data_IF_439188018785
#
_entry.id   IF_439188018785
#
_cell.length_a   1.000
_cell.length_b   1.000
_cell.length_c   1.000
_cell.angle_alpha   90.00
_cell.angle_beta   90.00
_cell.angle_gamma   90.00
#
_symmetry.space_group_name_H-M   'P 1'
#
loop_
_entity.id
_entity.type
_entity.pdbx_description
1 polymer ?
#
# COMPACT_ATOMS: atom_id res chain seq x y z
N UNK A 1 -8.45 16.73 11.28
CA UNK A 1 -7.46 16.10 11.68
C UNK A 1 -7.97 15.43 12.55
N UNK A 2 -9.40 15.44 12.78
CA UNK A 2 -10.27 15.23 14.06
C UNK A 2 -11.15 13.91 14.49
N UNK A 3 -11.19 13.20 13.11
CA UNK A 3 -11.74 11.95 12.55
C UNK A 3 -10.57 10.94 12.36
N UNK A 4 -9.11 10.96 13.55
CA UNK A 4 -8.69 9.74 13.28
C UNK A 4 -8.03 9.20 14.36
N UNK A 5 -7.53 8.45 14.37
CA UNK A 5 -6.95 7.25 15.09
C UNK A 5 -5.54 7.77 15.74
N UNK A 6 -4.43 7.74 15.15
CA UNK A 6 -3.96 8.50 15.04
C UNK A 6 -2.89 9.51 13.83
N UNK A 7 -2.60 10.10 13.75
CA UNK A 7 -1.65 11.08 12.99
C UNK A 7 0.23 10.91 12.54
N UNK A 8 0.65 11.10 11.82
CA UNK A 8 2.05 11.02 11.52
C UNK A 8 2.56 12.65 10.30
N UNK A 9 3.06 13.14 11.27
CA UNK A 9 3.75 14.55 10.20
C UNK A 9 5.23 14.04 10.36
N UNK A 10 5.08 14.00 8.15
CA UNK A 10 6.22 13.75 7.60
C UNK A 10 7.01 14.59 6.83
N UNK A 11 8.62 14.59 6.77
CA UNK A 11 9.12 15.06 5.89
C UNK A 11 9.38 14.31 4.38
N UNK A 12 8.89 14.63 3.29
CA UNK A 12 9.36 13.65 2.42
C UNK A 12 11.05 13.44 2.17
N UNK A 13 11.77 12.41 2.18
CA UNK A 13 13.21 12.50 1.98
C UNK A 13 13.67 12.01 0.65
N UNK A 14 12.88 11.08 0.11
CA UNK A 14 13.11 10.70 -0.82
C UNK A 14 11.43 10.07 -2.14
N UNK A 15 11.66 9.56 -3.32
CA UNK A 15 10.50 9.32 -3.76
C UNK A 15 11.12 8.11 -4.82
N UNK A 16 10.79 7.20 -5.30
CA UNK A 16 10.67 6.34 -6.10
C UNK A 16 9.76 5.93 -6.56
N UNK A 17 10.01 5.71 -8.06
CA UNK A 17 8.99 4.91 -9.59
C UNK A 17 8.36 3.21 -8.33
N UNK A 18 7.43 3.18 -8.59
CA UNK A 18 7.10 2.00 -8.41
C UNK A 18 5.98 1.25 -9.15
N UNK A 19 6.66 1.78 -10.50
CA UNK A 19 5.55 1.36 -11.85
C UNK A 19 4.08 2.01 -11.42
N UNK A 20 2.89 1.83 -11.55
CA UNK A 20 1.58 2.42 -11.57
C UNK A 20 1.44 3.22 -10.32
N UNK A 21 2.23 2.93 -9.29
CA UNK A 21 2.31 4.25 -8.37
C UNK A 21 3.73 4.71 -8.18
N UNK A 22 3.63 5.39 -7.22
CA UNK A 22 5.06 6.41 -6.78
C UNK A 22 4.81 5.90 -5.00
N UNK A 23 6.08 5.70 -4.51
CA UNK A 23 6.56 5.26 -3.12
C UNK A 23 7.75 6.39 -2.75
N UNK A 24 6.67 7.08 -1.84
CA UNK A 24 7.54 7.81 -0.92
C UNK A 24 8.09 7.47 0.34
N UNK A 25 9.73 7.90 0.50
CA UNK A 25 9.95 7.26 2.13
C UNK A 25 9.70 8.81 2.87
N UNK A 26 9.42 8.76 3.99
CA UNK A 26 9.20 9.83 5.25
C UNK A 26 9.55 9.70 6.26
N UNK A 27 10.46 11.03 6.95
CA UNK A 27 10.62 11.05 8.11
C UNK A 27 9.86 11.35 8.73
N UNK A 28 9.17 10.93 9.84
CA UNK A 28 8.59 11.72 10.60
C UNK A 28 9.08 12.94 11.67
N UNK A 29 8.50 13.52 12.13
CA UNK A 29 8.90 14.94 12.38
C UNK A 29 7.99 14.95 13.78
N UNK A 30 6.90 14.76 13.31
CA UNK A 30 5.73 14.36 14.64
C UNK A 30 4.85 13.64 14.53
N UNK A 31 4.33 13.22 16.00
CA UNK A 31 3.08 12.46 16.03
C UNK A 31 2.20 12.89 17.12
N UNK A 32 0.92 12.09 16.58
CA UNK A 32 -0.33 12.94 17.34
C UNK A 32 -1.47 11.81 17.75
N UNK A 33 -1.55 11.68 18.84
CA UNK A 33 -2.90 10.91 19.21
C UNK A 33 -3.90 11.35 18.94
N UNK A 34 -4.84 10.30 18.50
CA UNK A 34 -6.53 10.85 17.52
C UNK A 34 -7.51 10.74 18.75
N UNK A 35 -8.39 10.55 17.87
CA UNK A 35 -9.51 9.89 19.09
C UNK A 35 -9.78 8.22 18.83
N UNK A 36 -10.11 8.15 20.48
CA UNK A 36 -9.66 6.38 20.34
C UNK A 36 -11.55 5.93 19.78
N UNK A 37 -11.33 5.14 19.34
CA UNK A 37 -12.82 4.27 18.73
C UNK A 37 -13.19 3.12 17.55
N UNK A 38 -13.71 2.68 16.97
CA UNK A 38 -13.00 1.54 16.09
C UNK A 38 -12.18 2.09 14.87
N UNK A 39 -11.75 0.92 14.74
CA UNK A 39 -10.47 1.21 13.80
C UNK A 39 -11.08 0.80 12.16
N UNK A 40 -11.16 1.81 10.66
CA UNK A 40 -11.52 1.06 9.99
C UNK A 40 -10.70 -0.14 9.47
N UNK A 41 -11.11 -1.07 9.45
CA UNK A 41 -9.92 -2.13 9.54
C UNK A 41 -10.64 -2.85 7.56
N UNK A 42 -9.52 -3.51 6.98
CA UNK A 42 -10.61 -4.10 5.70
C UNK A 42 -11.69 -5.10 6.14
N UNK A 43 -12.00 -5.88 7.00
CA UNK A 43 -12.70 -6.91 7.32
C UNK A 43 -14.03 -5.74 8.08
N UNK A 44 -13.76 -4.32 8.35
CA UNK A 44 -15.12 -3.39 8.47
C UNK A 44 -15.18 -2.94 7.20
N UNK A 45 -14.49 -2.97 6.11
CA UNK A 45 -14.85 -1.95 4.49
C UNK A 45 -15.79 -3.29 3.95
N UNK A 46 -15.27 -4.58 4.15
CA UNK A 46 -16.26 -6.05 3.41
C UNK A 46 -17.43 -5.91 3.94
N UNK A 47 -17.24 -6.00 5.23
CA UNK A 47 -18.97 -5.90 6.30
C UNK A 47 -20.19 -4.80 5.56
N UNK A 48 -19.49 -3.64 5.17
CA UNK A 48 -20.33 -2.44 5.27
C UNK A 48 -20.09 -1.92 3.72
N UNK A 49 -19.54 -2.72 3.09
CA UNK A 49 -19.50 -2.22 1.75
C UNK A 49 -21.08 -1.82 0.89
N UNK A 50 -21.44 -1.26 0.36
CA UNK A 50 -22.20 -0.60 -0.21
C UNK A 50 -22.95 -1.71 -1.42
N UNK A 51 -24.28 -2.56 -1.30
CA UNK A 51 -24.49 -3.48 -2.22
C UNK A 51 -24.22 -3.06 -3.79
N UNK A 52 -24.57 -1.81 -4.06
CA UNK A 52 -23.99 -1.23 -5.58
C UNK A 52 -22.68 -1.27 -5.96
N UNK A 53 -21.83 -1.41 -5.03
CA UNK A 53 -20.27 -1.65 -5.29
C UNK A 53 -19.81 -2.53 -5.05
N UNK A 54 -20.78 -3.56 -4.38
CA UNK A 54 -19.70 -5.19 -4.16
C UNK A 54 -19.62 -5.87 -5.66
N UNK A 55 -20.61 -5.61 -6.44
CA UNK A 55 -19.78 -6.82 -8.27
C UNK A 55 -18.93 -6.07 -8.52
N UNK A 56 -18.83 -4.82 -8.66
CA UNK A 56 -17.50 -4.07 -9.56
C UNK A 56 -16.31 -4.12 -8.26
N UNK A 57 -16.00 -4.22 -7.16
CA UNK A 57 -15.37 -4.74 -5.98
C UNK A 57 -14.70 -6.00 -6.04
N UNK A 58 -15.76 -6.97 -5.76
CA UNK A 58 -15.54 -8.12 -6.25
C UNK A 58 -14.56 -8.74 -7.68
N UNK A 59 -15.09 -8.01 -8.38
CA UNK A 59 -14.40 -8.20 -9.83
C UNK A 59 -12.83 -7.44 -9.49
N UNK A 60 -12.72 -6.37 -9.35
CA UNK A 60 -11.48 -6.01 -9.55
C UNK A 60 -10.54 -6.49 -7.77
N UNK A 61 -10.91 -6.86 -7.26
CA UNK A 61 -10.65 -7.54 -6.01
C UNK A 61 -9.55 -9.24 -6.41
N UNK A 62 -10.48 -9.42 -7.26
CA UNK A 62 -10.18 -11.10 -7.80
C UNK A 62 -9.01 -10.46 -8.98
N UNK A 63 -9.32 -9.41 -10.15
CA UNK A 63 -8.37 -9.50 -11.11
C UNK A 63 -7.18 -9.16 -10.22
N UNK A 64 -7.08 -8.58 -9.16
CA UNK A 64 -6.06 -8.14 -8.58
C UNK A 64 -5.24 -9.28 -7.55
N UNK A 65 -5.98 -9.96 -7.35
CA UNK A 65 -5.03 -11.41 -6.91
C UNK A 65 -4.66 -12.04 -7.65
N UNK A 66 -5.35 -12.21 -9.16
CA UNK A 66 -4.97 -12.84 -9.81
C UNK A 66 -3.74 -12.42 -10.79
N UNK A 67 -3.24 -11.14 -11.13
CA UNK A 67 -1.92 -10.09 -11.31
C UNK A 67 -1.48 -10.40 -10.58
N UNK A 68 -1.53 -10.24 -9.29
CA UNK A 68 -0.52 -11.06 -7.64
C UNK A 68 0.34 -12.36 -8.17
N UNK A 69 -0.21 -13.32 -8.47
CA UNK A 69 -0.49 -14.77 -8.52
C UNK A 69 0.81 -14.46 -9.92
N UNK A 70 0.44 -14.03 -10.85
CA UNK A 70 1.03 -14.24 -12.10
C UNK A 70 2.57 -13.17 -11.91
N UNK A 71 2.25 -12.49 -11.13
CA UNK A 71 3.58 -11.65 -10.42
C UNK A 71 4.60 -12.13 -9.59
N UNK A 72 3.75 -13.05 -8.67
CA UNK A 72 4.72 -13.48 -7.38
C UNK A 72 5.86 -15.04 -7.20
N UNK A 73 6.04 -15.27 -9.37
CA UNK A 73 7.38 -15.56 -9.68
C UNK A 73 8.64 -14.28 -9.47
N UNK A 74 9.31 -14.36 -8.60
CA UNK A 74 10.54 -13.25 -8.54
C UNK A 74 11.38 -14.03 -9.83
N UNK A 75 11.41 -13.17 -10.96
CA UNK A 75 12.34 -13.60 -12.11
C UNK A 75 13.49 -12.69 -11.82
N UNK A 76 14.79 -13.47 -11.19
CA UNK A 76 16.01 -12.49 -10.57
C UNK A 76 16.71 -11.66 -12.42
N UNK A 77 16.04 -11.33 -13.03
CA UNK A 77 16.18 -10.36 -13.93
C UNK A 77 17.86 -9.73 -14.23
N UNK A 78 18.44 -9.56 -12.99
CA UNK A 78 20.00 -9.29 -12.97
C UNK A 78 20.46 -10.09 -11.90
N UNK A 79 20.74 -11.08 -13.13
CA UNK A 79 22.12 -11.84 -13.09
C UNK A 79 23.29 -11.19 -12.39
N UNK A 80 23.16 -10.92 -11.02
CA UNK A 80 24.48 -9.69 -10.79
C UNK A 80 25.79 -10.79 -10.98
N UNK A 81 26.46 -10.39 -11.84
CA UNK A 81 27.55 -11.05 -12.62
C UNK A 81 29.05 -10.67 -11.85
N UNK A 82 28.89 -10.09 -10.13
CA UNK A 82 29.97 -10.06 -9.41
C UNK A 82 30.56 -8.54 -9.69
N UNK A 83 31.13 -8.09 -9.25
CA UNK A 83 32.34 -6.70 -9.62
C UNK A 83 33.37 -7.63 -10.63
N UNK A 84 33.64 -6.67 -11.95
CA UNK A 84 34.52 -7.42 -12.55
C UNK A 84 35.10 -6.36 -12.37
N UNK A 85 36.46 -7.26 -11.56
CA UNK A 85 37.63 -6.32 -11.53
C UNK A 85 38.46 -6.15 -12.51
N UNK A 86 39.57 -4.55 -11.93
CA UNK A 86 40.34 -4.41 -13.54
C UNK A 86 41.04 -5.33 -13.66
#
# INVERSE_FOLDING_TARGET
LEECHAAFECRVINTMDAGPSTLFLGEVVATHGGATGTLLTADYFRANLPEKWRSEFLKNYREAQDRIRDLAAVNDVRRWGGPTAP
#
